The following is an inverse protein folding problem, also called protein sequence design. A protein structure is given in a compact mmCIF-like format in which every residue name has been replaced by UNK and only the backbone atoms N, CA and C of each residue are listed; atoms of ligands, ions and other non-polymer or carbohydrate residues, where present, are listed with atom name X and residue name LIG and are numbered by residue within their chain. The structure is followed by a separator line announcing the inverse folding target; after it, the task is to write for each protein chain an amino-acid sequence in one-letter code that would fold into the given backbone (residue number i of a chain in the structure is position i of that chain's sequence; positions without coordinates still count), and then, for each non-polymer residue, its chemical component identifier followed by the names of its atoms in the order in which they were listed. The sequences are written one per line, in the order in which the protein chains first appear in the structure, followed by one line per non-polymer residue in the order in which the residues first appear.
data_IF_126051006085
#
_entry.id   IF_126051006085
#
_cell.length_a   1.000
_cell.length_b   1.000
_cell.length_c   1.000
_cell.angle_alpha   90.00
_cell.angle_beta   90.00
_cell.angle_gamma   90.00
#
_symmetry.space_group_name_H-M   'P 1'
#
loop_
_entity.id
_entity.type
_entity.pdbx_description
1 polymer ?
#
# COMPACT_ATOMS: atom_id res chain seq x y z
N UNK A 1 -32.51 12.36 12.58
CA UNK A 1 -31.02 11.51 11.86
C UNK A 1 -30.07 12.64 11.22
N UNK A 2 -29.17 13.02 12.01
CA UNK A 2 -28.33 13.53 11.31
C UNK A 2 -27.46 13.39 10.02
N UNK A 3 -27.82 13.74 9.14
CA UNK A 3 -26.97 13.54 7.95
C UNK A 3 -25.39 14.27 8.20
N UNK A 4 -24.65 13.99 8.79
CA UNK A 4 -23.04 14.29 8.94
C UNK A 4 -22.47 14.34 6.97
N UNK A 5 -22.39 15.66 7.35
CA UNK A 5 -21.46 16.05 5.62
C UNK A 5 -20.44 15.28 5.49
N UNK A 6 -20.25 14.57 4.46
CA UNK A 6 -19.05 13.52 4.06
C UNK A 6 -18.69 14.07 2.87
N UNK A 7 -17.22 14.94 3.42
CA UNK A 7 -16.83 15.85 1.76
C UNK A 7 -16.01 14.93 0.69
N UNK A 8 -16.15 14.73 -0.47
CA UNK A 8 -15.83 13.99 -1.66
C UNK A 8 -14.83 14.36 -2.40
N UNK A 9 -14.18 15.33 -1.71
CA UNK A 9 -12.93 15.57 -2.46
C UNK A 9 -11.93 15.85 -1.14
N UNK A 10 -10.40 15.46 -1.54
CA UNK A 10 -9.54 15.72 -0.18
C UNK A 10 -9.69 17.49 -0.67
N UNK A 11 -9.74 18.55 0.59
CA UNK A 11 -9.11 19.43 0.34
C UNK A 11 -7.77 20.37 -0.23
N UNK A 12 -6.83 19.63 -0.06
CA UNK A 12 -4.99 19.99 -0.24
C UNK A 12 -5.11 19.60 -1.76
N UNK A 13 -6.10 18.34 -2.18
CA UNK A 13 -5.96 17.40 -3.52
C UNK A 13 -7.06 16.98 -4.33
N UNK A 14 -7.57 17.37 -4.95
CA UNK A 14 -8.67 17.66 -5.43
C UNK A 14 -8.99 16.72 -6.46
N UNK A 15 -7.71 16.14 -7.06
CA UNK A 15 -7.48 14.52 -7.86
C UNK A 15 -7.86 13.45 -6.74
N UNK A 16 -7.85 13.56 -5.47
CA UNK A 16 -8.28 12.81 -4.90
C UNK A 16 -9.82 12.50 -4.10
N UNK A 17 -10.25 11.34 -3.87
CA UNK A 17 -11.75 11.38 -3.62
C UNK A 17 -11.73 10.90 -2.10
N UNK A 18 -12.60 10.95 -1.21
CA UNK A 18 -12.65 9.89 -0.16
C UNK A 18 -14.10 9.29 -0.88
N UNK A 19 -13.39 7.82 -0.02
CA UNK A 19 -14.58 6.65 0.19
C UNK A 19 -14.84 6.37 1.45
N UNK A 20 -16.23 6.60 1.62
CA UNK A 20 -16.84 6.21 2.95
C UNK A 20 -17.34 4.99 3.14
N UNK A 21 -17.89 4.32 2.00
CA UNK A 21 -18.46 2.45 2.20
C UNK A 21 -17.52 2.10 2.80
N UNK A 22 -18.42 1.36 3.63
CA UNK A 22 -17.86 0.17 3.95
C UNK A 22 -16.98 -1.19 3.45
N UNK A 23 -17.77 -1.40 2.10
CA UNK A 23 -16.71 -2.07 1.28
C UNK A 23 -16.39 -1.24 -0.15
N UNK A 24 -15.52 -2.01 -0.89
CA UNK A 24 -14.74 -1.16 -2.41
C UNK A 24 -14.91 -3.05 -3.39
N UNK A 25 -15.72 -3.02 -4.18
CA UNK A 25 -15.86 -3.63 -5.18
C UNK A 25 -16.10 -5.44 -4.74
N UNK A 26 -16.97 -5.30 -3.60
CA UNK A 26 -17.29 -6.29 -3.27
C UNK A 26 -16.39 -7.20 -1.80
N UNK A 27 -15.49 -6.21 -1.80
CA UNK A 27 -14.19 -6.39 -0.61
C UNK A 27 -14.61 -5.49 0.74
N UNK A 28 -15.06 -6.25 1.84
CA UNK A 28 -15.05 -5.52 2.97
C UNK A 28 -14.05 -4.71 3.20
N UNK A 29 -13.57 -3.43 3.74
CA UNK A 29 -12.83 -2.33 4.12
C UNK A 29 -12.94 -2.27 6.08
N UNK A 30 -11.64 -1.93 6.07
CA UNK A 30 -11.76 -1.84 7.29
C UNK A 30 -12.05 -0.32 7.91
N UNK A 31 -13.31 -0.61 8.08
CA UNK A 31 -14.26 0.65 8.71
C UNK A 31 -13.76 1.41 9.67
N UNK A 32 -13.29 1.30 10.30
CA UNK A 32 -12.53 1.76 11.56
C UNK A 32 -11.41 2.73 11.34
N UNK A 33 -10.94 2.50 9.82
CA UNK A 33 -9.63 3.43 9.64
C UNK A 33 -10.00 3.97 8.24
N UNK A 34 -11.19 4.14 7.66
CA UNK A 34 -11.45 5.23 6.65
C UNK A 34 -11.78 6.50 7.44
N UNK A 35 -11.96 7.39 6.58
CA UNK A 35 -12.28 7.04 4.92
C UNK A 35 -11.24 7.09 4.26
N UNK A 36 -11.35 6.28 3.28
CA UNK A 36 -10.30 6.23 2.15
C UNK A 36 -9.92 6.83 1.07
N UNK A 37 -8.96 6.72 0.61
CA UNK A 37 -9.02 7.52 -0.74
C UNK A 37 -9.09 6.02 -2.28
N UNK A 38 -10.08 6.69 -3.01
CA UNK A 38 -10.92 5.94 -4.00
C UNK A 38 -9.35 5.39 -5.20
N UNK A 39 -8.94 6.29 -5.37
CA UNK A 39 -8.00 6.13 -6.38
C UNK A 39 -7.25 4.85 -6.01
N UNK A 40 -6.93 4.88 -4.66
CA UNK A 40 -5.67 3.82 -3.55
C UNK A 40 -6.64 2.41 -3.58
N UNK A 41 -7.80 2.56 -3.53
CA UNK A 41 -8.70 0.81 -3.60
C UNK A 41 -8.24 0.92 -4.74
N UNK A 42 -8.93 1.74 -5.94
CA UNK A 42 -8.72 1.27 -7.47
C UNK A 42 -7.17 0.40 -7.67
N UNK A 43 -6.19 1.19 -7.66
CA UNK A 43 -4.86 0.54 -7.39
C UNK A 43 -4.82 -0.83 -6.74
N UNK A 44 -5.17 -0.65 -5.75
CA UNK A 44 -5.20 -1.73 -4.41
C UNK A 44 -5.92 -3.20 -5.00
N UNK A 45 -7.18 -3.23 -5.68
CA UNK A 45 -8.03 -3.42 -6.27
C UNK A 45 -7.27 -4.16 -7.34
N UNK A 46 -6.88 -3.36 -8.23
CA UNK A 46 -5.93 -4.09 -9.32
C UNK A 46 -4.65 -4.62 -9.43
N UNK A 47 -4.12 -4.55 -8.37
CA UNK A 47 -3.08 -5.24 -7.95
C UNK A 47 -3.54 -6.36 -7.23
N UNK A 48 -4.39 -6.25 -6.64
CA UNK A 48 -5.27 -8.07 -6.32
C UNK A 48 -5.49 -9.12 -7.28
N UNK A 49 -6.63 -8.36 -8.59
CA UNK A 49 -7.20 -8.59 -9.45
C UNK A 49 -5.94 -9.44 -10.49
N UNK A 50 -4.79 -8.78 -10.90
CA UNK A 50 -3.24 -9.24 -11.10
C UNK A 50 -2.86 -10.46 -10.66
N UNK A 51 -3.00 -9.85 -8.91
CA UNK A 51 -1.72 -11.69 -8.44
C UNK A 51 -2.32 -12.41 -8.19
N UNK A 52 -3.81 -12.72 -7.82
CA UNK A 52 -4.40 -13.95 -7.91
C UNK A 52 -4.54 -14.72 -8.92
N UNK A 53 -4.67 -14.53 -10.09
CA UNK A 53 -4.60 -15.55 -11.17
C UNK A 53 -3.18 -16.02 -11.49
N UNK A 54 -2.39 -15.31 -10.89
CA UNK A 54 -0.88 -16.08 -11.33
C UNK A 54 0.21 -16.76 -10.41
N UNK A 55 -0.67 -16.63 -9.09
CA UNK A 55 -0.23 -17.29 -8.01
C UNK A 55 -1.48 -17.98 -7.10
N UNK A 56 -1.09 -19.34 -7.36
CA UNK A 56 -2.53 -20.20 -6.33
C UNK A 56 -2.08 -19.87 -4.96
N UNK A 57 -0.83 -19.11 -4.21
CA UNK A 57 -1.02 -18.33 -2.84
C UNK A 57 -0.40 -17.04 -2.71
N UNK A 58 -1.33 -16.59 -2.42
CA UNK A 58 -0.65 -14.41 -2.54
C UNK A 58 -0.39 -14.68 -0.96
N UNK A 59 0.94 -13.61 -0.81
CA UNK A 59 0.34 -13.44 0.89
C UNK A 59 0.71 -11.50 0.85
N UNK A 60 -0.35 -10.84 1.40
CA UNK A 60 -0.33 -9.30 1.39
C UNK A 60 0.23 -9.25 2.66
N UNK A 61 0.90 -8.26 2.82
CA UNK A 61 0.77 -6.96 4.06
C UNK A 61 1.25 -5.61 3.58
N UNK A 62 0.89 -4.64 4.87
CA UNK A 62 0.77 -3.61 4.61
C UNK A 62 2.15 -2.92 5.24
N UNK A 63 2.48 -1.48 5.18
CA UNK A 63 3.57 -1.21 6.47
C UNK A 63 2.67 0.47 6.07
N UNK A 64 2.41 0.52 7.71
CA UNK A 64 2.20 1.80 8.22
C UNK A 64 3.30 2.59 8.84
N UNK A 65 3.65 3.86 7.64
CA UNK A 65 4.79 4.66 7.89
C UNK A 65 4.28 5.51 9.52
N UNK A 66 5.00 5.39 10.62
CA UNK A 66 4.91 6.12 11.84
C UNK A 66 5.80 6.95 12.09
N UNK A 67 5.55 8.35 11.71
CA UNK A 67 6.63 9.24 12.51
C UNK A 67 6.75 9.14 14.27
N UNK A 68 8.09 10.03 14.97
CA UNK A 68 8.09 9.74 15.87
C UNK A 68 7.55 11.08 16.70
N UNK A 69 6.62 11.18 17.89
CA UNK A 69 6.42 12.31 18.46
C UNK A 69 7.37 12.92 19.12
N UNK A 70 7.40 14.27 19.02
CA UNK A 70 7.83 15.05 20.01
C UNK A 70 9.73 15.37 19.49
N UNK A 71 10.03 14.31 18.96
CA UNK A 71 11.82 14.49 18.38
C UNK A 71 11.65 15.40 16.78
N UNK A 72 12.89 16.14 16.67
CA UNK A 72 13.00 16.88 15.93
C UNK A 72 13.09 16.09 14.37
N UNK A 73 11.82 16.27 13.21
CA UNK A 73 12.42 15.31 12.59
C UNK A 73 13.25 16.01 11.41
N UNK A 74 13.66 15.47 10.07
CA UNK A 74 14.05 15.87 8.72
C UNK A 74 13.31 16.69 8.13
N UNK A 75 13.84 17.66 7.03
CA UNK A 75 12.95 18.29 6.29
C UNK A 75 12.30 17.51 5.67
N UNK A 76 12.43 16.34 5.45
CA UNK A 76 11.98 15.57 4.20
C UNK A 76 11.09 14.85 5.17
N UNK A 77 10.65 14.44 6.33
CA UNK A 77 10.29 13.58 7.08
C UNK A 77 8.22 13.74 6.16
N UNK A 78 7.94 15.06 5.98
CA UNK A 78 6.87 15.30 5.46
C UNK A 78 6.43 15.03 4.47
N UNK A 79 7.53 14.51 3.16
CA UNK A 79 7.43 14.82 2.27
C UNK A 79 7.40 12.95 2.04
N UNK A 80 6.96 12.50 0.11
CA UNK A 80 6.89 11.81 0.00
C UNK A 80 8.72 10.62 0.09
N UNK A 81 9.44 11.52 0.29
CA UNK A 81 10.96 10.63 -0.47
C UNK A 81 11.70 10.02 0.50
N UNK A 82 10.30 10.08 2.11
CA UNK A 82 10.96 9.14 3.11
C UNK A 82 10.50 7.81 2.65
N UNK A 83 9.35 7.67 1.61
CA UNK A 83 8.37 6.75 1.38
C UNK A 83 9.21 5.40 0.30
N UNK A 84 9.24 7.17 -0.43
CA UNK A 84 10.31 6.48 -1.63
C UNK A 84 11.57 5.69 -1.32
N UNK A 85 12.43 6.57 -0.30
CA UNK A 85 13.60 5.54 0.31
C UNK A 85 13.22 4.48 1.27
N UNK A 86 12.17 4.40 1.77
CA UNK A 86 11.65 2.91 2.83
C UNK A 86 11.26 2.01 1.46
N UNK A 87 10.86 2.36 0.69
CA UNK A 87 10.38 1.18 -0.71
C UNK A 87 11.80 1.09 -1.62
N UNK A 88 12.56 1.71 -1.85
CA UNK A 88 13.97 1.46 -2.32
C UNK A 88 14.78 0.48 -1.19
N UNK A 89 14.68 0.93 -0.43
CA UNK A 89 15.52 -0.35 0.78
C UNK A 89 14.65 -1.46 0.21
N UNK A 90 13.75 -1.60 0.50
CA UNK A 90 12.57 -2.95 1.30
C UNK A 90 13.31 -3.71 -0.56
N UNK A 91 12.88 -2.86 -1.90
CA UNK A 91 13.09 -3.70 -2.64
C UNK A 91 14.49 -4.12 -3.33
N UNK A 92 15.72 -3.62 -2.41
CA UNK A 92 16.54 -3.99 -2.71
C UNK A 92 16.95 -5.31 -1.86
N UNK A 93 16.56 -5.48 -0.95
CA UNK A 93 16.46 -6.34 0.09
C UNK A 93 15.86 -7.74 -0.23
N UNK A 94 14.68 -7.13 -0.67
CA UNK A 94 13.96 -8.48 -1.80
C UNK A 94 15.07 -9.23 -2.77
N UNK A 95 14.91 -8.17 -3.58
CA UNK A 95 15.50 -8.63 -4.53
C UNK A 95 17.30 -9.37 -4.22
N UNK A 96 18.23 -9.31 -2.87
CA UNK A 96 19.26 -9.99 -2.70
C UNK A 96 18.88 -11.05 -1.86
N UNK A 97 17.52 -11.02 -1.42
CA UNK A 97 17.11 -12.62 -0.73
C UNK A 97 16.82 -13.04 -1.52
N UNK A 98 16.33 -12.94 -2.85
CA UNK A 98 15.66 -14.00 -3.69
C UNK A 98 17.30 -14.30 -4.74
N UNK A 99 17.96 -13.65 -4.84
CA UNK A 99 19.27 -13.87 -5.23
C UNK A 99 19.93 -15.10 -4.45
N UNK A 100 20.04 -14.46 -2.90
CA UNK A 100 20.37 -15.90 -2.19
C UNK A 100 20.13 -16.89 -2.41
N UNK A 101 18.61 -17.38 -2.41
CA UNK A 101 17.62 -18.12 -2.61
C UNK A 101 17.94 -18.93 -3.72
N UNK A 102 18.05 -18.53 -5.00
CA UNK A 102 18.36 -18.87 -6.33
C UNK A 102 19.99 -19.72 -6.08
N UNK A 103 20.69 -19.06 -5.45
CA UNK A 103 22.03 -19.62 -5.19
C UNK A 103 21.95 -21.03 -4.04
N UNK A 104 21.31 -20.73 -3.36
CA UNK A 104 20.80 -22.09 -2.25
C UNK A 104 20.05 -23.25 -2.78
N UNK A 105 19.08 -22.48 -3.64
CA UNK A 105 18.05 -23.77 -3.57
C UNK A 105 17.74 -23.87 -5.53
N UNK A 106 18.39 -24.67 -6.22
CA UNK A 106 18.03 -24.67 -7.79
C UNK A 106 16.61 -24.97 -8.29
N UNK A 107 16.15 -25.37 -7.22
CA UNK A 107 14.59 -25.29 -7.45
C UNK A 107 13.84 -24.42 -7.00
N UNK A 108 14.27 -23.35 -6.96
CA UNK A 108 13.32 -22.01 -6.13
C UNK A 108 12.60 -21.20 -7.56
N UNK A 109 11.08 -21.11 -7.18
CA UNK A 109 10.03 -20.96 -8.06
C UNK A 109 10.58 -19.61 -8.59
N UNK A 110 10.29 -19.03 -9.48
CA UNK A 110 10.50 -17.28 -9.85
C UNK A 110 9.15 -16.76 -9.13
N UNK A 111 9.04 -16.24 -8.05
CA UNK A 111 7.76 -15.44 -7.41
C UNK A 111 8.12 -13.52 -8.22
N UNK A 112 7.31 -13.05 -8.30
CA UNK A 112 6.92 -11.79 -8.74
C UNK A 112 6.50 -11.36 -7.13
N UNK A 113 7.74 -10.19 -6.53
CA UNK A 113 6.99 -8.70 -5.62
C UNK A 113 6.03 -7.40 -6.63
N UNK A 114 4.96 -7.44 -6.50
CA UNK A 114 3.70 -6.76 -6.89
C UNK A 114 3.50 -5.40 -5.84
N UNK A 115 4.68 -4.43 -6.00
CA UNK A 115 4.53 -3.42 -4.90
C UNK A 115 3.72 -2.17 -5.44
N UNK A 116 2.98 -1.55 -4.58
CA UNK A 116 1.99 -0.62 -5.04
C UNK A 116 2.76 0.65 -4.69
N UNK A 117 2.88 1.98 -4.99
CA UNK A 117 3.12 3.34 -4.32
C UNK A 117 2.42 4.01 -5.69
#
# INVERSE_FOLDING_TARGET
MTLSFKPKRIPDNTNLRYWHEGTYDGYPLMVDKGPFIGQYLEKLCQTLQYALPDYARVFAFRFDFRLPCGKPLSDDAMTNQMIQRFKASLDAQISHDRERARIRNRSSHDTCVRSFG
#
